data_IF_448383771412
#
_entry.id   IF_448383771412
#
_cell.length_a   1.000
_cell.length_b   1.000
_cell.length_c   1.000
_cell.angle_alpha   90.00
_cell.angle_beta   90.00
_cell.angle_gamma   90.00
#
_symmetry.space_group_name_H-M   'P 1'
#
loop_
_entity.id
_entity.type
_entity.pdbx_description
1 polymer ?
#
# COMPACT_ATOMS: atom_id res chain seq x y z
N UNK A 1 24.51 -4.71 8.34
CA UNK A 1 24.68 -4.71 6.76
C UNK A 1 24.09 -5.77 5.80
N UNK A 2 23.20 -5.55 5.39
CA UNK A 2 22.64 -7.04 4.59
C UNK A 2 23.59 -6.85 3.10
N UNK A 3 24.30 -7.57 2.64
CA UNK A 3 24.99 -7.34 1.74
C UNK A 3 24.02 -8.16 0.11
N UNK A 4 23.20 -9.36 0.57
CA UNK A 4 22.22 -10.01 0.14
C UNK A 4 21.13 -9.03 -0.32
N UNK A 5 20.75 -7.81 0.00
CA UNK A 5 19.73 -7.12 0.22
C UNK A 5 20.13 -6.02 -1.12
N UNK A 6 21.06 -5.72 -0.87
CA UNK A 6 22.09 -4.56 -1.99
C UNK A 6 22.06 -5.55 -3.52
N UNK A 7 22.35 -6.48 -3.58
CA UNK A 7 22.45 -7.35 -4.47
C UNK A 7 21.20 -7.28 -5.22
N UNK A 8 19.97 -7.95 -4.24
CA UNK A 8 18.80 -8.11 -5.04
C UNK A 8 18.23 -6.80 -5.82
N UNK A 9 18.44 -5.50 -5.01
CA UNK A 9 18.40 -4.62 -5.80
C UNK A 9 18.72 -4.27 -6.95
N UNK A 10 19.96 -4.40 -7.40
CA UNK A 10 21.11 -4.37 -8.19
C UNK A 10 19.99 -5.65 -9.84
N UNK A 11 19.95 -6.97 -9.20
CA UNK A 11 19.44 -8.11 -10.20
C UNK A 11 18.50 -7.66 -10.60
N UNK A 12 17.72 -7.17 -9.77
CA UNK A 12 15.92 -7.07 -10.55
C UNK A 12 16.38 -6.40 -11.74
N UNK A 13 15.57 -6.66 -12.80
CA UNK A 13 15.53 -5.86 -13.89
C UNK A 13 14.03 -4.97 -14.01
N UNK A 14 14.17 -3.99 -13.73
CA UNK A 14 13.82 -3.13 -13.48
C UNK A 14 12.78 -2.41 -15.07
N UNK A 15 13.22 -2.91 -16.58
CA UNK A 15 12.37 -2.60 -17.46
C UNK A 15 11.75 -3.46 -17.68
N UNK A 16 11.50 -4.12 -17.12
CA UNK A 16 9.97 -5.31 -17.17
C UNK A 16 9.17 -4.52 -16.92
N UNK A 17 8.47 -4.01 -16.14
CA UNK A 17 7.24 -3.20 -15.72
C UNK A 17 7.45 -1.67 -15.74
N UNK A 18 6.10 -0.95 -15.84
CA UNK A 18 6.16 0.48 -15.05
C UNK A 18 6.37 0.45 -13.51
N UNK A 19 6.25 1.81 -13.17
CA UNK A 19 6.70 2.24 -11.52
C UNK A 19 5.01 1.22 -11.04
N UNK A 20 4.31 1.92 -12.00
CA UNK A 20 2.81 1.64 -11.42
C UNK A 20 2.46 -0.14 -11.55
N UNK A 21 3.18 -0.71 -12.67
CA UNK A 21 2.67 -1.92 -12.87
C UNK A 21 3.29 -2.85 -12.02
N UNK A 22 4.67 -2.56 -11.60
CA UNK A 22 5.30 -3.10 -10.15
C UNK A 22 4.95 -2.83 -9.17
N UNK A 23 3.99 -2.09 -8.80
CA UNK A 23 2.78 -1.61 -7.03
C UNK A 23 1.99 -2.47 -7.24
N UNK A 24 1.39 -3.05 -8.72
CA UNK A 24 0.49 -3.64 -8.73
C UNK A 24 0.82 -5.23 -8.86
N UNK A 25 1.69 -5.87 -9.08
CA UNK A 25 2.55 -6.76 -9.31
C UNK A 25 2.83 -7.33 -7.72
N UNK A 26 3.44 -6.57 -6.92
CA UNK A 26 3.54 -6.11 -5.72
C UNK A 26 2.55 -6.94 -4.75
N UNK A 27 1.55 -5.83 -5.29
CA UNK A 27 0.11 -6.50 -4.49
C UNK A 27 -0.62 -7.61 -4.61
N UNK A 28 -0.11 -7.60 -6.08
CA UNK A 28 -1.09 -9.36 -6.36
C UNK A 28 0.05 -10.58 -5.88
N UNK A 29 1.16 -10.33 -5.73
CA UNK A 29 1.98 -11.58 -4.63
C UNK A 29 1.99 -11.28 -3.21
N UNK A 30 1.41 -9.98 -2.98
CA UNK A 30 1.17 -10.15 -1.14
C UNK A 30 -0.09 -10.91 -1.04
N UNK A 31 -1.37 -11.36 -2.00
CA UNK A 31 -2.25 -12.14 -1.84
C UNK A 31 -1.76 -13.43 -2.25
N UNK A 32 -1.31 -13.74 -3.30
CA UNK A 32 -0.97 -14.99 -4.23
C UNK A 32 -0.04 -15.89 -2.52
N UNK A 33 0.96 -14.97 -1.90
CA UNK A 33 1.55 -15.63 -0.89
C UNK A 33 0.43 -15.57 0.62
N UNK A 34 -0.54 -15.01 0.43
CA UNK A 34 -1.85 -15.48 1.77
C UNK A 34 -2.44 -16.77 1.48
N UNK A 35 -2.64 -17.37 2.43
CA UNK A 35 -2.82 -18.64 2.63
C UNK A 35 -4.90 -18.69 2.65
N UNK A 36 -5.19 -19.56 2.23
CA UNK A 36 -6.42 -20.20 1.98
C UNK A 36 -7.44 -19.59 3.03
N UNK A 37 -7.29 -19.02 3.97
CA UNK A 37 -8.04 -18.21 5.37
C UNK A 37 -7.57 -16.80 5.27
N UNK A 38 -7.19 -16.21 4.51
CA UNK A 38 -6.89 -14.60 4.44
C UNK A 38 -5.97 -13.87 5.04
N UNK A 39 -5.07 -15.38 6.13
CA UNK A 39 -4.24 -15.15 6.63
C UNK A 39 -2.78 -14.95 5.62
N UNK A 40 -2.07 -14.02 5.60
CA UNK A 40 -0.63 -14.11 4.77
C UNK A 40 0.19 -14.87 5.98
N UNK A 41 1.12 -15.73 4.94
CA UNK A 41 1.48 -16.75 5.47
C UNK A 41 3.05 -15.58 5.35
N UNK A 42 3.25 -15.01 4.80
CA UNK A 42 4.65 -14.43 4.62
C UNK A 42 5.18 -13.58 5.61
N UNK A 43 5.88 -13.42 6.37
CA UNK A 43 6.42 -12.77 7.90
C UNK A 43 6.48 -11.68 6.97
N UNK A 44 7.02 -10.87 6.18
CA UNK A 44 7.01 -10.19 5.27
C UNK A 44 5.44 -9.29 4.83
N UNK A 45 4.74 -10.29 4.40
CA UNK A 45 3.63 -9.50 3.95
C UNK A 45 2.76 -9.28 5.51
N UNK A 46 2.66 -9.89 6.66
CA UNK A 46 2.40 -9.83 7.91
C UNK A 46 3.07 -8.77 8.46
N UNK A 47 4.40 -8.40 8.62
CA UNK A 47 4.73 -7.19 8.74
C UNK A 47 4.11 -5.94 8.21
N UNK A 48 3.83 -5.81 6.88
CA UNK A 48 3.72 -4.85 6.31
C UNK A 48 2.17 -4.75 6.55
N UNK A 49 1.23 -5.59 6.88
CA UNK A 49 -0.67 -5.74 7.60
C UNK A 49 -0.26 -5.40 8.59
N UNK A 50 0.38 -5.29 9.44
CA UNK A 50 0.37 -5.02 10.91
C UNK A 50 1.07 -3.54 10.83
N UNK A 51 1.98 -3.02 9.98
CA UNK A 51 2.30 -1.68 10.10
C UNK A 51 1.28 -0.61 9.25
N UNK A 52 0.24 -1.33 8.57
CA UNK A 52 -0.84 -0.54 7.85
C UNK A 52 -1.64 -0.08 8.82
N UNK A 53 -2.31 -1.35 10.01
CA UNK A 53 -2.83 -1.65 10.51
C UNK A 53 -2.57 -0.94 12.10
N UNK A 54 -1.86 -0.70 12.40
CA UNK A 54 -1.05 -0.07 13.39
C UNK A 54 -1.08 1.40 12.79
N UNK A 55 -1.11 2.12 11.87
CA UNK A 55 -1.23 3.48 11.01
C UNK A 55 -2.88 4.07 11.33
N UNK A 56 -3.12 2.64 11.06
CA UNK A 56 -5.24 3.17 10.62
C UNK A 56 -5.69 3.20 12.29
N UNK A 57 -5.34 2.80 13.19
CA UNK A 57 -5.38 2.76 14.49
C UNK A 57 -5.47 4.01 14.82
N UNK A 58 -3.91 4.84 14.93
CA UNK A 58 -3.29 5.58 15.29
C UNK A 58 -4.16 7.48 14.79
N UNK A 59 -4.86 6.93 13.63
CA UNK A 59 -5.80 8.09 13.04
C UNK A 59 -7.01 7.73 13.49
N UNK A 60 -7.38 6.72 14.13
CA UNK A 60 -8.76 6.45 15.10
C UNK A 60 -8.47 6.83 16.07
N UNK A 61 -8.95 7.90 17.32
CA UNK A 61 -8.86 8.30 18.60
C UNK A 61 -9.27 6.93 19.60
N UNK A 62 -9.01 7.10 20.62
CA UNK A 62 -8.50 5.88 21.58
C UNK A 62 -10.19 5.52 21.62
N UNK A 63 -10.92 6.35 21.71
CA UNK A 63 -12.50 6.04 22.34
C UNK A 63 -12.78 5.00 21.01
N UNK A 64 -12.77 5.53 19.71
CA UNK A 64 -13.23 4.59 18.48
C UNK A 64 -12.56 2.99 18.56
N UNK A 65 -11.16 2.84 19.33
CA UNK A 65 -10.37 1.86 19.18
C UNK A 65 -11.22 0.82 19.94
N UNK A 66 -11.55 1.20 21.36
CA UNK A 66 -12.15 0.65 22.74
C UNK A 66 -13.19 0.17 21.93
N UNK A 67 -14.39 0.94 21.46
CA UNK A 67 -15.49 0.50 20.85
C UNK A 67 -15.46 -0.43 19.35
N UNK A 68 -14.39 -0.71 18.48
CA UNK A 68 -14.58 -1.02 17.22
C UNK A 68 -13.41 -2.29 18.17
N UNK A 69 -12.94 -2.32 19.12
CA UNK A 69 -12.36 -4.07 19.71
C UNK A 69 -13.22 -4.16 20.40
N UNK A 70 -13.99 -3.79 21.47
CA UNK A 70 -15.41 -4.38 21.59
C UNK A 70 -16.08 -5.31 20.91
N UNK A 71 -16.71 -4.21 19.55
CA UNK A 71 -17.56 -4.97 18.58
C UNK A 71 -16.70 -5.91 17.36
N UNK A 72 -15.48 -6.07 17.41
CA UNK A 72 -14.85 -6.82 17.01
C UNK A 72 -14.85 -8.32 17.69
N UNK A 73 -15.83 -9.03 16.73
CA UNK A 73 -15.70 -10.74 16.51
C UNK A 73 -14.46 -10.99 15.64
N UNK A 74 -13.62 -11.51 15.76
CA UNK A 74 -12.55 -11.58 14.78
C UNK A 74 -12.46 -11.64 13.38
N UNK A 75 -13.22 -11.12 12.88
CA UNK A 75 -13.72 -11.03 11.70
C UNK A 75 -14.16 -9.64 11.40
N UNK A 76 -13.43 -8.32 11.51
CA UNK A 76 -13.11 -7.23 10.78
C UNK A 76 -12.86 -8.16 9.23
N UNK A 77 -13.66 -7.87 8.27
CA UNK A 77 -13.19 -8.55 7.31
C UNK A 77 -12.22 -7.86 6.36
N UNK A 78 -11.00 -8.18 6.12
CA UNK A 78 -9.95 -7.89 5.34
C UNK A 78 -10.43 -7.01 4.24
N UNK A 79 -10.88 -5.96 3.59
CA UNK A 79 -11.03 -5.18 2.63
C UNK A 79 -11.50 -6.53 1.39
N UNK A 80 -12.37 -6.63 0.85
CA UNK A 80 -12.67 -7.91 0.09
C UNK A 80 -11.68 -7.06 -1.50
N UNK A 81 -11.14 -7.71 -1.11
CA UNK A 81 -9.68 -7.15 -2.14
C UNK A 81 -10.54 -7.48 -3.87
N UNK A 82 -11.46 -6.52 -4.65
CA UNK A 82 -11.45 -6.64 -5.75
C UNK A 82 -10.21 -7.05 -6.40
N UNK A 83 -9.25 -7.77 -6.71
CA UNK A 83 -8.69 -8.03 -7.55
C UNK A 83 -8.81 -7.98 -8.94
N UNK A 84 -8.65 -6.77 -9.54
CA UNK A 84 -8.46 -6.79 -11.21
C UNK A 84 -7.77 -8.09 -11.52
N UNK A 85 -8.03 -9.11 -11.82
CA UNK A 85 -7.37 -10.52 -12.15
C UNK A 85 -6.16 -10.48 -12.65
N UNK A 86 -4.68 -9.72 -11.82
CA UNK A 86 -3.73 -9.79 -12.18
C UNK A 86 -3.04 -10.82 -11.90
N UNK A 87 -2.62 -11.75 -12.54
CA UNK A 87 -1.77 -12.45 -11.94
C UNK A 87 -0.75 -12.26 -11.64
N UNK A 88 0.25 -12.73 -10.55
CA UNK A 88 1.21 -12.64 -9.87
C UNK A 88 2.44 -13.09 -10.99
N UNK A 89 2.88 -12.08 -11.09
CA UNK A 89 4.60 -12.27 -12.01
C UNK A 89 5.80 -12.35 -11.68
N UNK A 90 5.73 -11.56 -10.81
CA UNK A 90 6.88 -11.35 -10.11
C UNK A 90 7.21 -12.46 -9.01
N UNK A 91 8.31 -12.70 -8.51
CA UNK A 91 9.54 -13.53 -7.84
C UNK A 91 9.27 -13.09 -6.35
N UNK A 92 9.74 -13.96 -5.30
CA UNK A 92 10.17 -13.27 -4.12
C UNK A 92 11.64 -12.26 -4.18
N UNK A 93 12.17 -12.63 -4.92
CA UNK A 93 13.46 -11.40 -4.87
C UNK A 93 13.11 -10.26 -5.14
N UNK A 94 11.95 -10.11 -6.51
CA UNK A 94 11.42 -9.08 -6.86
C UNK A 94 10.66 -7.78 -6.05
N UNK A 95 9.73 -9.10 -5.56
CA UNK A 95 8.67 -8.58 -4.72
C UNK A 95 9.86 -7.62 -3.36
N UNK A 96 10.39 -8.07 -2.72
CA UNK A 96 11.80 -7.77 -1.90
C UNK A 96 12.10 -6.49 -2.58
N UNK A 97 12.85 -6.28 -4.04
CA UNK A 97 13.55 -5.12 -3.97
C UNK A 97 12.92 -4.40 -4.17
N UNK A 98 11.40 -4.57 -4.49
CA UNK A 98 10.10 -3.50 -4.88
C UNK A 98 9.37 -3.00 -2.65
N UNK A 99 9.24 -4.19 -1.94
CA UNK A 99 9.13 -3.98 -0.86
C UNK A 99 10.55 -2.37 -0.14
N UNK A 100 12.08 -2.86 -0.82
CA UNK A 100 13.17 -1.90 0.21
C UNK A 100 12.80 -0.74 -0.97
N UNK A 101 12.35 -0.55 -2.18
CA UNK A 101 11.51 1.08 -2.75
C UNK A 101 11.16 1.82 -1.47
N UNK A 102 10.01 1.07 -0.85
CA UNK A 102 8.55 1.90 -0.08
C UNK A 102 9.26 2.29 1.04
N UNK A 103 10.11 1.05 1.69
CA UNK A 103 10.85 1.07 2.94
C UNK A 103 11.87 2.26 3.26
N UNK A 104 12.71 2.14 2.20
CA UNK A 104 13.36 3.23 1.94
C UNK A 104 12.97 5.05 1.76
N UNK A 105 11.49 5.22 1.87
CA UNK A 105 11.38 6.54 1.43
C UNK A 105 10.25 7.08 2.89
N UNK A 106 10.03 5.71 3.72
CA UNK A 106 9.49 5.64 5.25
C UNK A 106 9.85 6.39 6.44
N UNK A 107 9.36 7.37 6.80
CA UNK A 107 9.91 7.80 8.16
C UNK A 107 11.17 9.15 7.72
N UNK A 108 10.89 9.76 6.32
CA UNK A 108 11.95 10.91 5.97
C UNK A 108 10.57 12.21 6.74
N UNK A 109 9.92 11.68 6.04
CA UNK A 109 8.69 13.33 6.48
C UNK A 109 6.74 12.62 7.08
N UNK A 110 6.87 13.38 7.94
CA UNK A 110 4.74 12.79 8.06
C UNK A 110 4.20 13.07 6.69
N UNK A 111 4.57 13.82 5.83
CA UNK A 111 3.98 14.33 4.29
C UNK A 111 4.16 13.82 3.35
N UNK A 112 5.57 12.95 3.65
CA UNK A 112 6.09 11.63 2.38
C UNK A 112 5.09 10.53 2.83
N UNK A 113 5.10 10.10 4.35
CA UNK A 113 4.34 8.88 4.72
C UNK A 113 2.73 8.59 4.34
N UNK A 114 2.18 9.89 3.86
CA UNK A 114 0.77 9.85 3.95
C UNK A 114 0.77 9.82 2.51
N UNK A 115 1.43 10.45 1.75
CA UNK A 115 1.77 10.29 0.03
C UNK A 115 1.63 8.60 -0.19
N UNK A 116 3.00 7.90 0.39
CA UNK A 116 3.17 6.82 0.11
C UNK A 116 1.92 5.34 0.84
N UNK A 117 1.50 6.32 1.72
CA UNK A 117 -0.09 5.15 2.58
C UNK A 117 -0.84 5.55 1.35
N UNK A 118 -1.32 6.50 0.79
CA UNK A 118 -2.09 6.93 -0.29
C UNK A 118 -1.82 5.40 -1.58
N UNK A 119 -0.44 5.73 -1.64
CA UNK A 119 -0.16 4.76 -2.77
C UNK A 119 -0.07 3.33 -2.30
N UNK A 120 -0.33 2.82 -1.22
CA UNK A 120 -0.32 1.86 -0.88
C UNK A 120 -2.16 1.24 -0.80
N UNK A 121 -2.54 2.13 -0.34
CA UNK A 121 -4.17 1.71 -0.29
C UNK A 121 -4.74 1.69 -1.82
N UNK A 122 -4.17 2.58 -2.73
CA UNK A 122 -4.81 2.10 -4.10
C UNK A 122 -3.88 1.11 -4.71
N UNK A 123 -2.53 0.88 -4.83
CA UNK A 123 -1.80 -0.46 -5.64
C UNK A 123 -1.72 -1.92 -5.08
N UNK A 124 -1.51 -1.65 -3.95
CA UNK A 124 -1.01 -2.78 -2.88
C UNK A 124 -2.29 -3.44 -2.54
N UNK A 125 -3.60 -2.39 -1.71
CA UNK A 125 -4.52 -3.13 -1.20
C UNK A 125 -5.68 -3.07 -2.08
N UNK A 126 -5.87 -2.37 -3.67
CA UNK A 126 -6.28 -2.51 -4.52
C UNK A 126 -8.12 -1.45 -4.18
N UNK A 127 -8.20 -0.26 -3.34
CA UNK A 127 -9.11 0.61 -3.27
C UNK A 127 -9.35 1.29 -4.47
N UNK A 128 -10.92 1.48 -4.41
CA UNK A 128 -11.39 2.36 -5.75
C UNK A 128 -11.31 3.93 -4.67
N UNK A 129 -11.34 4.76 -5.56
CA UNK A 129 -10.92 5.92 -5.27
C UNK A 129 -12.07 6.54 -3.82
N UNK A 130 -13.43 6.00 -3.73
CA UNK A 130 -14.20 6.58 -3.22
C UNK A 130 -13.99 5.47 -1.83
N UNK A 131 -12.80 4.55 -1.31
CA UNK A 131 -12.95 3.43 -0.13
C UNK A 131 -11.44 4.14 0.39
N UNK A 132 -11.17 5.21 -0.52
CA UNK A 132 -9.92 6.08 -0.01
C UNK A 132 -10.17 7.34 0.82
N UNK A 133 -11.86 7.40 0.55
CA UNK A 133 -11.85 8.76 1.53
C UNK A 133 -12.01 8.91 2.83
N UNK A 134 -11.80 9.22 3.88
CA UNK A 134 -11.13 9.27 4.96
C UNK A 134 -12.57 9.93 5.63
N UNK A 135 -13.36 9.88 6.97
CA UNK A 135 -14.42 10.14 7.34
C UNK A 135 -14.19 10.08 8.66
N UNK A 136 -14.01 11.00 10.09
CA UNK A 136 -13.98 10.70 10.95
C UNK A 136 -14.87 11.60 11.44
N UNK A 137 -15.24 11.36 13.01
CA UNK A 137 -16.77 11.99 13.79
C UNK A 137 -17.58 11.15 13.71
N UNK A 138 -19.18 11.67 13.74
CA UNK A 138 -20.33 11.41 14.47
C UNK A 138 -20.83 10.59 12.56
N UNK A 139 -21.53 9.92 12.79
CA UNK A 139 -22.06 9.00 11.46
C UNK A 139 -23.22 9.65 10.96
N UNK A 140 -24.09 10.77 11.61
CA UNK A 140 -24.79 11.85 10.71
C UNK A 140 -24.01 12.95 10.31
N UNK A 141 -23.11 13.67 10.98
CA UNK A 141 -22.49 14.53 10.31
C UNK A 141 -20.82 14.23 10.34
N UNK A 142 -20.75 13.51 9.53
CA UNK A 142 -18.88 13.40 9.50
C UNK A 142 -17.97 14.48 9.13
N UNK A 143 -16.73 14.67 9.54
CA UNK A 143 -15.42 15.31 9.20
C UNK A 143 -14.68 14.77 8.49
N UNK A 144 -14.65 15.38 6.87
CA UNK A 144 -13.97 14.75 5.62
C UNK A 144 -12.70 14.89 5.68
N UNK A 145 -11.74 14.15 6.24
CA UNK A 145 -9.92 14.40 6.56
C UNK A 145 -8.89 14.21 5.39
N UNK A 146 -9.99 13.57 4.55
CA UNK A 146 -9.15 13.21 2.83
C UNK A 146 -10.64 12.81 1.87
N UNK A 147 -10.71 13.82 1.16
CA UNK A 147 -11.65 13.68 -0.03
C UNK A 147 -11.41 12.58 -1.23
N UNK A 148 -11.45 12.17 -2.25
CA UNK A 148 -11.18 11.71 -3.19
C UNK A 148 -10.42 12.58 -4.19
N UNK A 149 -10.54 13.30 -4.41
CA UNK A 149 -9.83 14.76 -4.40
C UNK A 149 -8.11 14.54 -4.50
N UNK A 150 -8.37 14.23 -2.77
CA UNK A 150 -7.04 14.36 -1.96
C UNK A 150 -6.36 13.58 -2.21
N UNK A 151 -7.12 12.45 -2.01
CA UNK A 151 -6.61 10.91 -2.48
C UNK A 151 -5.73 10.41 -3.61
N UNK A 152 -6.47 10.97 -4.77
CA UNK A 152 -6.26 11.41 -6.28
C UNK A 152 -4.76 12.32 -6.05
N UNK A 153 -4.41 13.26 -5.29
CA UNK A 153 -3.19 13.92 -5.34
C UNK A 153 -1.97 13.57 -4.52
N UNK A 154 -2.57 12.87 -3.58
CA UNK A 154 -1.48 12.30 -2.39
C UNK A 154 -0.91 10.94 -3.36
N UNK A 155 -1.76 10.34 -4.06
CA UNK A 155 -1.04 9.02 -4.85
C UNK A 155 -0.32 9.65 -5.98
N UNK A 156 -0.70 10.90 -6.65
CA UNK A 156 0.24 11.68 -7.55
C UNK A 156 1.66 11.97 -6.90
N UNK A 157 1.33 12.99 -5.76
CA UNK A 157 2.73 13.23 -5.04
C UNK A 157 3.61 11.74 -4.88
N UNK A 158 2.99 11.04 -4.64
CA UNK A 158 3.17 9.64 -3.85
C UNK A 158 4.37 9.29 -4.98
N UNK A 159 3.73 8.96 -5.96
CA UNK A 159 4.45 8.10 -7.55
C UNK A 159 5.57 8.90 -7.90
N UNK A 160 5.04 10.52 -8.23
CA UNK A 160 6.17 10.95 -8.41
C UNK A 160 7.74 11.10 -7.26
N UNK A 161 7.07 11.43 -6.02
CA UNK A 161 8.14 10.93 -5.42
C UNK A 161 9.19 9.51 -5.56
N UNK A 162 8.35 8.79 -5.77
CA UNK A 162 9.56 7.71 -5.98
C UNK A 162 9.92 7.45 -7.18
N UNK A 163 9.29 7.95 -8.15
CA UNK A 163 10.43 7.97 -9.27
C UNK A 163 11.45 9.07 -9.22
N UNK A 164 10.95 10.36 -8.50
CA UNK A 164 12.12 11.14 -8.24
C UNK A 164 13.53 10.36 -7.63
N UNK A 165 12.97 9.66 -6.41
CA UNK A 165 14.13 8.43 -6.23
C UNK A 165 14.67 7.60 -6.73
N UNK A 166 13.96 7.02 -7.54
CA UNK A 166 14.49 5.87 -8.40
C UNK A 166 14.06 6.07 -10.16
N UNK A 167 15.06 7.21 -10.36
CA UNK A 167 14.33 7.50 -12.05
C UNK A 167 15.09 6.14 -12.91
N UNK A 168 15.33 5.13 -12.34
CA UNK A 168 15.60 4.07 -13.50
C UNK A 168 14.59 3.60 -13.81
N UNK A 169 13.13 3.69 -12.70
CA UNK A 169 12.22 2.94 -13.24
C UNK A 169 11.22 4.15 -14.02
N UNK A 170 10.82 3.27 -15.18
CA UNK A 170 9.78 3.86 -16.11
C UNK A 170 8.38 4.26 -15.46
N UNK A 171 8.42 5.50 -15.89
CA UNK A 171 7.23 6.21 -15.06
C UNK A 171 6.69 6.12 -16.38
N UNK A 172 4.81 5.70 -16.48
CA UNK A 172 4.04 5.68 -17.56
C UNK A 172 3.11 6.67 -17.08
N UNK A 173 2.80 8.13 -18.03
CA UNK A 173 2.25 9.16 -17.58
C UNK A 173 0.51 8.75 -17.90
N UNK A 174 0.46 7.41 -19.37
CA UNK A 174 -0.45 7.27 -19.83
C UNK A 174 -2.39 6.72 -19.05
N UNK A 175 -1.34 6.03 -17.97
CA UNK A 175 -2.68 5.27 -17.03
C UNK A 175 -3.58 5.71 -16.25
N UNK A 176 -3.12 7.81 -16.01
CA UNK A 176 -3.62 8.54 -15.66
C UNK A 176 -5.84 8.72 -15.30
N UNK A 177 -5.94 8.01 -16.20
CA UNK A 177 -7.93 8.66 -17.01
C UNK A 177 -8.39 7.67 -16.91
N UNK A 178 -7.98 6.07 -16.21
CA UNK A 178 -8.75 4.81 -16.56
C UNK A 178 -9.17 4.23 -15.06
#
# INVERSE_FOLDING_TARGET
>A
MNATVNHIMQTTDWTKYSLEEWLYQFGAWMYSNSGTCGKSINPIAVAMDQAAKKRKQEVKGKEQIIADWLCSDDDTPMPKVRGKGITCEITDNEARAVQRLILDMQGQSEILDEWLDAVIDRYLYGNSWSDMVIKVGRVDNPTILRTQHDAREDVRCGLAAMHCRYPFIRFDLKNRDK
#
